data_IF_871449826721
#
_entry.id   IF_871449826721
#
_cell.length_a   1.000
_cell.length_b   1.000
_cell.length_c   1.000
_cell.angle_alpha   90.00
_cell.angle_beta   90.00
_cell.angle_gamma   90.00
#
_symmetry.space_group_name_H-M   'P 1'
#
loop_
_entity.id
_entity.type
_entity.pdbx_description
1 polymer ?
#
# COMPACT_ATOMS: atom_id res chain seq x y z
N UNK A 1 0.10 3.18 -7.53
CA UNK A 1 -0.35 1.92 -6.82
C UNK A 1 -1.05 2.43 -5.57
N UNK A 2 -2.39 1.91 -5.53
CA UNK A 2 -2.68 2.01 -4.13
C UNK A 2 -3.22 0.84 -3.51
N UNK A 3 -1.90 1.30 -1.45
CA UNK A 3 -2.62 -0.13 -0.69
C UNK A 3 -3.82 0.76 0.09
N UNK A 4 -4.60 -0.57 -0.54
CA UNK A 4 -6.30 -0.68 -0.01
C UNK A 4 -6.40 -1.06 1.68
N UNK A 5 -6.29 -0.93 2.72
CA UNK A 5 -6.89 -2.17 3.54
C UNK A 5 -7.92 -3.39 3.30
N UNK A 6 -7.15 -4.46 4.00
CA UNK A 6 -8.22 -5.90 3.16
C UNK A 6 -9.40 -6.16 4.56
N UNK A 7 -10.21 -5.98 4.49
CA UNK A 7 -11.78 -6.31 5.04
C UNK A 7 -11.89 -7.04 6.18
N UNK A 8 -12.19 -6.68 7.67
CA UNK A 8 -11.52 -7.52 8.58
C UNK A 8 -10.41 -8.00 8.88
N UNK A 9 -9.08 -6.94 8.63
CA UNK A 9 -7.59 -7.23 8.78
C UNK A 9 -6.96 -5.50 9.10
N UNK A 10 -6.66 -5.52 10.49
CA UNK A 10 -5.71 -4.57 10.34
C UNK A 10 -4.33 -4.36 9.86
N UNK A 11 -3.92 -5.75 9.90
CA UNK A 11 -2.49 -5.98 9.26
C UNK A 11 -2.35 -6.73 7.64
N UNK A 12 -3.06 -6.37 6.67
CA UNK A 12 -3.25 -6.66 5.70
C UNK A 12 -3.53 -5.40 4.29
N UNK A 13 -3.02 -5.63 3.54
CA UNK A 13 -3.18 -4.67 2.20
C UNK A 13 -3.53 -5.50 1.09
N UNK A 14 -3.93 -5.05 0.14
CA UNK A 14 -4.75 -5.29 -1.14
C UNK A 14 -4.01 -3.99 -2.34
N UNK A 15 -3.07 -4.61 -3.37
CA UNK A 15 -3.28 -3.55 -3.78
C UNK A 15 -2.67 -4.37 -5.88
N UNK A 16 -3.54 -3.34 -6.73
CA UNK A 16 -3.37 -3.78 -7.92
C UNK A 16 -1.77 -3.66 -8.80
N UNK A 17 -1.05 -4.23 -8.99
CA UNK A 17 0.35 -4.45 -9.95
C UNK A 17 0.03 -4.39 -11.28
N UNK A 18 0.58 -3.37 -12.56
CA UNK A 18 0.13 -3.16 -13.68
C UNK A 18 1.32 -4.29 -14.31
N UNK A 19 2.10 -4.89 -13.88
CA UNK A 19 3.27 -5.76 -14.46
C UNK A 19 4.49 -6.22 -13.50
N UNK A 20 3.92 -7.31 -12.41
CA UNK A 20 4.44 -8.01 -12.43
C UNK A 20 5.08 -9.36 -12.60
N UNK A 21 6.25 -9.49 -12.58
CA UNK A 21 7.27 -10.71 -13.61
C UNK A 21 7.85 -11.98 -12.48
N UNK A 22 6.58 -12.12 -11.34
CA UNK A 22 7.34 -13.56 -10.25
C UNK A 22 7.05 -14.69 -11.23
N UNK A 23 6.35 -14.42 -12.44
CA UNK A 23 6.19 -15.57 -13.55
C UNK A 23 6.95 -15.87 -14.43
N UNK A 24 7.94 -15.06 -14.78
CA UNK A 24 8.76 -14.53 -15.84
C UNK A 24 7.96 -13.98 -17.09
N UNK A 25 7.14 -13.71 -16.78
CA UNK A 25 6.35 -12.61 -17.60
C UNK A 25 5.82 -11.25 -16.95
N UNK A 26 5.65 -10.17 -17.55
CA UNK A 26 4.71 -9.20 -17.44
C UNK A 26 3.41 -9.71 -17.32
N UNK A 27 2.49 -9.50 -16.29
CA UNK A 27 1.42 -9.79 -15.99
C UNK A 27 0.56 -8.58 -14.97
N UNK A 28 -0.51 -8.31 -15.25
CA UNK A 28 -1.26 -6.87 -14.51
C UNK A 28 -1.44 -8.43 -13.10
N UNK A 29 -1.76 -7.82 -11.86
CA UNK A 29 -2.18 -8.99 -11.10
C UNK A 29 -2.77 -8.28 -9.63
N UNK A 30 -3.65 -8.41 -8.90
CA UNK A 30 -4.35 -7.92 -7.91
C UNK A 30 -3.85 -8.63 -6.52
N UNK A 31 -3.02 -8.11 -5.85
CA UNK A 31 -1.97 -9.24 -4.94
C UNK A 31 -2.46 -8.78 -3.42
N UNK A 32 -2.31 -9.51 -2.55
CA UNK A 32 -2.48 -8.87 -1.16
C UNK A 32 -1.54 -9.47 -0.15
N UNK A 33 -1.02 -8.69 0.82
CA UNK A 33 0.33 -9.07 1.42
C UNK A 33 -0.74 -8.91 3.25
N UNK A 34 -0.82 -9.86 3.52
CA UNK A 34 -0.20 -9.94 5.48
C UNK A 34 0.63 -9.60 6.37
N UNK A 35 1.34 -9.16 7.19
CA UNK A 35 1.73 -9.14 8.17
C UNK A 35 1.78 -9.85 9.53
N UNK A 36 2.59 -10.16 10.12
CA UNK A 36 3.01 -11.17 11.48
C UNK A 36 1.83 -10.33 12.53
N UNK A 37 2.23 -9.13 12.01
CA UNK A 37 0.86 -7.71 13.59
C UNK A 37 1.10 -6.52 12.57
N UNK A 38 0.03 -5.44 13.02
CA UNK A 38 -0.85 -4.46 12.62
C UNK A 38 0.60 -3.53 12.64
N UNK A 39 1.69 -3.47 13.55
CA UNK A 39 2.71 -2.71 13.38
C UNK A 39 3.60 -2.49 12.58
N UNK A 40 4.11 -3.84 12.04
CA UNK A 40 4.53 -3.79 10.49
C UNK A 40 4.31 -3.57 9.45
N UNK A 41 2.50 -4.09 9.33
CA UNK A 41 1.74 -3.52 8.30
C UNK A 41 2.04 -2.10 7.71
N UNK A 42 1.98 -0.97 8.90
CA UNK A 42 1.80 0.42 9.09
C UNK A 42 3.03 0.85 8.87
N UNK A 43 4.62 0.32 9.08
CA UNK A 43 5.40 0.47 8.71
C UNK A 43 6.25 0.09 7.18
N UNK A 44 5.36 -1.11 6.74
CA UNK A 44 5.16 -1.20 5.29
C UNK A 44 4.52 -0.18 4.53
N UNK A 45 3.67 0.60 4.91
CA UNK A 45 2.80 1.38 4.12
C UNK A 45 3.68 2.54 4.57
N UNK A 46 4.01 2.53 5.13
CA UNK A 46 4.86 4.15 5.39
C UNK A 46 5.78 4.27 4.57
N UNK A 47 6.72 3.20 4.53
CA UNK A 47 7.61 2.89 3.32
C UNK A 47 7.70 2.37 1.96
N UNK A 48 6.53 2.08 1.80
CA UNK A 48 6.24 1.82 0.49
C UNK A 48 5.64 3.20 -0.31
N UNK A 49 4.78 4.15 0.78
CA UNK A 49 4.95 5.60 0.15
C UNK A 49 5.88 6.49 -0.13
N UNK A 50 7.15 6.24 0.79
CA UNK A 50 8.08 6.83 0.84
C UNK A 50 9.18 6.25 -0.37
N UNK A 51 9.04 5.06 -0.89
CA UNK A 51 9.40 4.40 -1.98
C UNK A 51 8.99 5.26 -3.25
N UNK A 52 7.82 4.90 -3.56
CA UNK A 52 6.81 6.10 -4.37
C UNK A 52 7.30 7.11 -4.87
N UNK A 53 7.55 8.36 -3.44
CA UNK A 53 7.79 9.86 -3.92
C UNK A 53 9.34 9.58 -4.29
N UNK A 54 9.86 8.95 -3.87
CA UNK A 54 11.66 8.54 -4.32
C UNK A 54 11.26 8.12 -6.01
N UNK A 55 10.45 7.15 -6.42
CA UNK A 55 10.42 6.68 -7.80
C UNK A 55 10.06 7.86 -8.46
N UNK A 56 9.06 8.56 -8.21
CA UNK A 56 8.74 9.60 -9.06
C UNK A 56 9.65 11.05 -9.18
N UNK A 57 10.34 11.25 -7.56
CA UNK A 57 11.38 12.06 -7.50
C UNK A 57 12.46 11.55 -9.37
N UNK A 58 13.07 10.10 -8.86
CA UNK A 58 13.71 9.80 -9.98
C UNK A 58 13.27 10.12 -11.29
N UNK A 59 11.90 9.48 -11.54
CA UNK A 59 11.37 9.75 -12.95
C UNK A 59 11.70 11.43 -13.82
N UNK A 60 11.37 12.41 -12.50
CA UNK A 60 11.09 13.34 -12.46
C UNK A 60 12.28 13.98 -12.96
N UNK A 61 13.82 13.49 -12.53
CA UNK A 61 14.80 13.64 -12.49
C UNK A 61 15.20 13.75 -14.23
N UNK A 62 14.96 12.47 -14.63
CA UNK A 62 14.88 11.94 -15.99
C UNK A 62 14.02 12.86 -16.99
N UNK A 63 13.17 12.68 -16.90
CA UNK A 63 11.67 13.74 -17.37
C UNK A 63 12.38 14.89 -18.04
N UNK A 64 13.07 16.02 -16.57
CA UNK A 64 13.54 16.89 -16.45
C UNK A 64 15.02 17.30 -17.34
N UNK A 65 15.64 16.02 -17.45
CA UNK A 65 17.01 15.75 -18.61
C UNK A 65 17.06 16.25 -19.79
N UNK A 66 15.69 14.70 -19.87
CA UNK A 66 15.33 15.04 -21.47
C UNK A 66 14.39 15.81 -21.88
N UNK A 67 13.91 17.43 -21.08
CA UNK A 67 13.26 18.74 -21.33
C UNK A 67 11.52 18.27 -21.45
N UNK A 68 11.56 16.86 -20.78
CA UNK A 68 10.03 16.74 -20.85
C UNK A 68 8.98 17.01 -19.60
N UNK A 69 7.89 16.89 -19.43
CA UNK A 69 7.33 17.82 -18.22
C UNK A 69 7.40 16.61 -17.41
N UNK A 70 7.43 17.44 -15.93
CA UNK A 70 7.59 16.96 -14.86
C UNK A 70 6.06 16.24 -14.42
N UNK A 71 5.68 14.91 -13.81
CA UNK A 71 4.76 14.41 -13.19
C UNK A 71 4.49 14.83 -12.02
N UNK A 72 3.12 15.06 -11.66
CA UNK A 72 3.29 14.91 -10.25
C UNK A 72 2.99 13.83 -9.13
N UNK A 73 2.95 14.00 -7.69
CA UNK A 73 2.56 12.95 -6.95
C UNK A 73 0.97 12.49 -6.97
N UNK A 74 0.42 11.52 -7.32
CA UNK A 74 -0.73 11.47 -6.74
C UNK A 74 -0.85 11.09 -5.14
N UNK A 75 -1.78 12.41 -5.10
CA UNK A 75 -2.13 12.60 -3.54
C UNK A 75 -2.64 12.04 -2.83
N UNK A 76 -2.91 10.96 -2.69
CA UNK A 76 -4.09 9.72 -2.12
C UNK A 76 -5.06 10.46 -0.95
N UNK A 77 -6.53 10.21 -1.08
CA UNK A 77 -7.25 10.63 0.36
C UNK A 77 -6.84 9.54 1.16
N UNK A 78 -6.24 9.96 2.25
CA UNK A 78 -6.29 9.17 3.76
C UNK A 78 -8.01 8.35 4.37
N UNK A 79 -8.26 7.41 3.82
CA UNK A 79 -9.44 6.91 4.69
C UNK A 79 -8.86 6.92 5.95
N UNK A 80 -9.25 7.65 6.91
CA UNK A 80 -9.38 7.26 8.45
C UNK A 80 -10.32 6.78 8.54
N UNK A 81 -9.93 4.96 8.54
CA UNK A 81 -11.26 4.16 9.27
C UNK A 81 -10.16 3.86 10.77
N UNK A 82 -10.71 4.85 11.55
CA UNK A 82 -10.83 4.73 12.82
C UNK A 82 -11.96 4.35 13.44
N UNK A 83 -11.89 2.49 13.35
CA UNK A 83 -12.59 1.83 14.27
C UNK A 83 -12.26 1.40 15.19
N UNK A 84 -12.23 1.83 16.16
CA UNK A 84 -12.17 1.58 17.86
C UNK A 84 -13.20 0.57 17.76
N UNK A 85 -13.77 -0.83 18.01
CA UNK A 85 -14.32 -1.76 18.54
C UNK A 85 -13.68 -2.75 19.14
N UNK A 86 -13.03 -2.30 20.42
CA UNK A 86 -12.66 -3.34 21.45
C UNK A 86 -13.83 -3.89 22.07
N UNK A 87 -14.63 -4.33 22.04
CA UNK A 87 -15.59 -5.46 22.99
C UNK A 87 -14.70 -6.75 23.49
N UNK A 88 -13.69 -6.79 24.34
CA UNK A 88 -13.81 -7.91 24.88
C UNK A 88 -15.57 -8.26 25.59
N UNK A 89 -15.75 -9.44 25.00
CA UNK A 89 -16.72 -10.41 25.41
C UNK A 89 -15.98 -11.78 26.18
N UNK A 90 -15.79 -11.44 27.78
CA UNK A 90 -15.27 -12.53 28.72
C UNK A 90 -16.71 -13.70 29.05
N UNK A 91 -16.48 -14.85 28.97
CA UNK A 91 -17.18 -15.86 29.62
C UNK A 91 -18.49 -16.20 29.59
N UNK A 92 -19.14 -17.32 28.50
CA UNK A 92 -20.37 -18.24 29.73
C UNK A 92 -19.79 -19.63 29.09
N UNK A 93 -19.45 -20.34 30.35
CA UNK A 93 -19.44 -21.62 30.64
C UNK A 93 -21.23 -21.86 30.64
N UNK A 94 -21.67 -23.24 29.97
CA UNK A 94 -22.38 -24.02 30.09
C UNK A 94 -22.72 -25.56 29.10
#
# INVERSE_FOLDING_TARGET
>A
MTLNPNVASDRSWVYSVASDFAEGEARAELLAIRFGNSENADKFKEEFRKCQALNLETENKELAAAGKPLKEATKEEESSDDDDDDEEEEETDL
#
